data_IF_259083816843
#
_entry.id   IF_259083816843
#
_cell.length_a   1.000
_cell.length_b   1.000
_cell.length_c   1.000
_cell.angle_alpha   90.00
_cell.angle_beta   90.00
_cell.angle_gamma   90.00
#
_symmetry.space_group_name_H-M   'P 1'
#
loop_
_entity.id
_entity.type
_entity.pdbx_description
1 polymer ?
#
# COMPACT_ATOMS: atom_id res chain seq x y z
N UNK A 1 14.77 8.91 -4.35
CA UNK A 1 14.62 8.77 -2.86
C UNK A 1 13.13 8.61 -2.45
N UNK A 2 12.03 9.24 -3.03
CA UNK A 2 10.79 8.93 -2.72
C UNK A 2 10.23 7.93 -3.18
N UNK A 3 10.38 7.18 -3.81
CA UNK A 3 9.57 5.77 -3.81
C UNK A 3 10.22 4.96 -2.46
N UNK A 4 11.64 5.39 -1.86
CA UNK A 4 11.73 4.12 -0.79
C UNK A 4 10.71 4.34 0.57
N UNK A 5 10.78 6.25 0.26
CA UNK A 5 9.88 6.61 1.78
C UNK A 5 8.29 6.38 1.34
N UNK A 6 7.84 6.05 0.39
CA UNK A 6 6.46 5.39 0.22
C UNK A 6 6.25 4.01 0.87
N UNK A 7 7.35 2.91 0.58
CA UNK A 7 7.55 1.56 0.73
C UNK A 7 7.42 1.72 2.12
N UNK A 8 8.68 2.10 3.01
CA UNK A 8 9.23 2.24 4.26
C UNK A 8 7.75 2.48 5.14
N UNK A 9 7.08 3.79 4.83
CA UNK A 9 5.63 4.17 5.00
C UNK A 9 4.14 2.83 5.17
N UNK A 10 4.36 1.87 3.62
CA UNK A 10 3.59 1.51 4.08
C UNK A 10 4.14 0.24 4.40
N UNK A 11 4.70 -0.58 4.56
CA UNK A 11 5.59 -1.69 5.35
C UNK A 11 5.13 -0.75 6.73
N UNK A 12 5.57 -0.12 7.09
CA UNK A 12 5.29 0.33 8.19
C UNK A 12 3.73 0.37 9.29
N UNK A 13 3.36 1.05 8.13
CA UNK A 13 1.45 1.04 8.73
C UNK A 13 1.11 -0.53 8.36
N UNK A 14 1.40 -1.26 7.55
CA UNK A 14 0.71 -2.82 7.58
C UNK A 14 1.21 -3.59 8.75
N UNK A 15 2.78 -3.53 9.60
CA UNK A 15 3.42 -4.04 10.30
C UNK A 15 2.16 -3.55 11.63
N UNK A 16 2.04 -1.86 11.54
CA UNK A 16 0.81 -1.76 12.84
C UNK A 16 -0.25 -2.29 12.68
N UNK A 17 -0.67 -3.25 11.79
CA UNK A 17 -2.41 -3.40 11.58
C UNK A 17 -2.19 -4.84 12.10
N UNK A 18 -1.24 -5.38 11.20
CA UNK A 18 -0.94 -6.80 11.95
C UNK A 18 -1.03 -6.97 13.57
N UNK A 19 0.33 -6.21 13.77
CA UNK A 19 0.10 -6.21 15.48
C UNK A 19 -1.06 -5.53 16.37
N UNK A 20 -2.12 -5.03 16.17
CA UNK A 20 -3.56 -4.71 16.09
C UNK A 20 -4.13 -5.80 15.62
N UNK A 21 -3.95 -6.00 15.01
CA UNK A 21 -5.22 -7.62 14.82
C UNK A 21 -4.58 -8.93 15.52
N UNK A 22 -3.37 -9.22 15.85
CA UNK A 22 -2.72 -10.16 16.82
C UNK A 22 -3.25 -9.76 18.33
N UNK A 23 -3.04 -8.50 18.93
CA UNK A 23 -3.34 -7.76 20.08
C UNK A 23 -5.22 -8.60 19.95
N UNK A 24 -5.81 -8.00 19.10
CA UNK A 24 -7.36 -8.28 18.52
C UNK A 24 -7.58 -9.67 19.20
N UNK A 25 -7.45 -10.64 19.17
CA UNK A 25 -6.97 -12.21 18.54
C UNK A 25 -6.97 -12.49 20.08
N UNK A 26 -5.53 -11.81 20.28
CA UNK A 26 -5.22 -12.24 21.75
C UNK A 26 -6.21 -11.78 22.93
N UNK A 27 -6.89 -10.98 22.54
CA UNK A 27 -7.92 -10.47 23.77
C UNK A 27 -6.92 -9.65 24.80
N UNK A 28 -6.28 -8.87 24.28
CA UNK A 28 -5.18 -7.80 24.51
C UNK A 28 -5.42 -6.36 24.45
N UNK A 29 -7.05 -5.91 24.02
CA UNK A 29 -7.79 -5.00 24.01
C UNK A 29 -8.60 -4.92 24.64
N UNK A 30 -9.15 -3.71 25.97
CA UNK A 30 -9.88 -3.62 26.45
C UNK A 30 -10.76 -2.64 25.60
N UNK A 31 -12.07 -2.51 26.63
CA UNK A 31 -13.57 -1.72 25.53
C UNK A 31 -13.06 -0.63 25.48
N UNK A 32 -12.15 0.42 26.52
CA UNK A 32 -12.06 1.40 26.70
C UNK A 32 -10.76 1.64 25.57
N UNK A 33 -10.31 0.51 25.02
CA UNK A 33 -9.06 0.85 24.49
C UNK A 33 -9.01 0.69 22.81
N UNK A 34 -10.74 -0.01 22.53
CA UNK A 34 -11.16 -0.37 21.26
C UNK A 34 -11.38 0.64 20.44
N UNK A 35 -11.83 1.38 20.31
CA UNK A 35 -12.44 2.92 19.84
C UNK A 35 -11.02 3.44 19.50
N UNK A 36 -10.10 4.37 20.47
CA UNK A 36 -8.64 4.29 19.88
C UNK A 36 -7.87 3.57 18.96
N UNK A 37 -8.07 2.31 19.22
CA UNK A 37 -6.88 1.66 18.45
C UNK A 37 -7.98 0.89 17.23
N UNK A 38 -9.04 1.22 16.81
CA UNK A 38 -9.90 0.91 15.53
C UNK A 38 -9.30 2.21 14.47
N UNK A 39 -9.31 3.39 15.25
CA UNK A 39 -8.99 4.93 15.02
C UNK A 39 -7.36 4.61 14.04
N UNK A 40 -6.89 4.25 14.92
CA UNK A 40 -5.08 3.94 14.57
C UNK A 40 -5.52 3.09 13.34
N UNK A 41 -5.69 2.08 13.15
CA UNK A 41 -6.26 0.87 12.53
C UNK A 41 -6.52 1.76 10.89
N UNK A 42 -7.75 2.65 11.29
CA UNK A 42 -8.05 3.04 9.69
C UNK A 42 -7.37 4.26 9.60
N UNK A 43 -6.59 4.89 10.16
CA UNK A 43 -5.58 5.84 9.48
C UNK A 43 -4.60 4.97 9.15
N UNK A 44 -3.68 3.99 9.38
CA UNK A 44 -2.97 2.71 8.84
C UNK A 44 -3.61 2.50 7.56
N UNK A 45 -4.79 2.06 7.62
CA UNK A 45 -5.48 1.61 6.49
C UNK A 45 -5.69 2.47 5.07
N UNK A 46 -5.52 4.14 5.63
CA UNK A 46 -5.83 4.79 4.41
C UNK A 46 -4.46 5.38 3.77
N UNK A 47 -3.23 5.29 5.00
CA UNK A 47 -2.04 4.86 4.46
C UNK A 47 -1.23 4.07 3.09
N UNK A 48 -1.41 2.90 3.49
CA UNK A 48 -1.81 1.38 3.15
C UNK A 48 -2.50 1.46 1.48
N UNK A 49 -3.57 2.20 1.18
CA UNK A 49 -4.16 2.21 0.64
C UNK A 49 -3.66 3.60 -0.04
N UNK A 50 -2.99 4.50 -0.18
CA UNK A 50 -2.73 5.67 -0.90
C UNK A 50 -1.75 5.47 -1.75
N UNK A 51 -0.61 4.22 -1.00
CA UNK A 51 0.87 4.00 -1.32
C UNK A 51 0.39 2.79 -2.67
N UNK A 52 -0.55 1.78 -2.17
CA UNK A 52 -1.13 1.23 -3.31
C UNK A 52 -1.38 1.57 -4.58
N UNK A 53 -2.39 2.63 -4.04
CA UNK A 53 -3.10 3.47 -5.56
C UNK A 53 -2.07 4.21 -6.78
N UNK A 54 -0.77 4.61 -5.41
CA UNK A 54 0.32 5.39 -6.29
C UNK A 54 0.77 4.54 -7.23
N UNK A 55 0.90 3.21 -6.47
CA UNK A 55 2.20 2.14 -6.98
C UNK A 55 1.46 1.82 -8.35
N UNK A 56 -0.01 1.39 -8.32
CA UNK A 56 -0.97 0.80 -9.61
C UNK A 56 -0.64 2.15 -10.18
N UNK A 57 -0.66 3.43 -10.22
CA UNK A 57 -0.85 4.71 -11.29
C UNK A 57 0.60 4.36 -11.98
N UNK A 58 1.88 4.32 -11.42
CA UNK A 58 3.03 3.91 -11.82
C UNK A 58 3.01 2.89 -12.54
N UNK A 59 2.65 0.97 -12.59
CA UNK A 59 2.44 0.82 -13.21
C UNK A 59 2.08 0.57 -14.37
N UNK A 60 0.63 1.04 -13.91
CA UNK A 60 -0.04 1.64 -15.77
C UNK A 60 0.84 2.61 -16.40
N UNK A 61 1.53 3.42 -16.30
CA UNK A 61 2.45 4.54 -16.83
C UNK A 61 3.13 3.01 -17.54
N UNK A 62 3.83 2.61 -16.55
CA UNK A 62 5.06 1.69 -17.17
C UNK A 62 4.35 0.79 -18.20
N UNK A 63 3.43 0.38 -18.31
CA UNK A 63 2.66 -0.61 -18.98
C UNK A 63 2.63 0.19 -20.70
N UNK A 64 1.89 1.05 -20.37
CA UNK A 64 2.27 2.34 -21.59
C UNK A 64 3.26 2.44 -22.37
N UNK A 65 4.32 2.37 -21.42
CA UNK A 65 6.26 3.21 -22.00
C UNK A 65 6.15 1.81 -22.74
N UNK A 66 5.84 0.52 -21.85
CA UNK A 66 6.10 -0.84 -22.74
C UNK A 66 5.43 -1.06 -24.01
N UNK A 67 4.36 -0.59 -24.24
CA UNK A 67 3.39 -1.29 -25.26
C UNK A 67 3.96 -0.31 -26.28
N UNK A 68 4.23 1.20 -26.06
CA UNK A 68 5.16 1.97 -27.36
C UNK A 68 6.52 1.40 -27.78
N UNK A 69 7.07 0.81 -26.86
CA UNK A 69 8.17 0.13 -27.51
C UNK A 69 8.00 -1.11 -28.27
N UNK A 70 7.04 -1.54 -28.25
CA UNK A 70 6.58 -2.75 -29.30
C UNK A 70 6.14 -2.05 -30.40
N UNK A 71 5.35 -1.05 -30.54
CA UNK A 71 5.42 -0.78 -31.63
C UNK A 71 6.43 -0.36 -32.65
N UNK A 72 7.71 0.32 -32.45
CA UNK A 72 8.76 0.46 -33.42
C UNK A 72 9.38 -0.52 -34.24
N UNK A 73 8.89 -1.86 -34.62
CA UNK A 73 9.44 -2.40 -35.29
C UNK A 73 8.04 -2.86 -36.56
N UNK A 74 9.03 -2.13 -37.95
CA UNK A 74 8.47 -2.23 -38.79
C UNK A 74 8.61 -3.83 -39.51
N UNK A 75 7.50 -4.22 -39.40
CA UNK A 75 7.30 -5.46 -40.29
C UNK A 75 7.55 -5.15 -41.65
N UNK A 76 8.24 -5.59 -41.87
CA UNK A 76 9.13 -5.84 -43.27
C UNK A 76 8.14 -6.44 -44.28
N UNK A 77 7.30 -5.83 -44.70
CA UNK A 77 6.56 -6.33 -45.82
C UNK A 77 6.67 -5.46 -46.78
#
# INVERSE_FOLDING_TARGET
MANQAKAASFEENFKKLELLSQELQDNKITIDELVPRIKEAVAAIKICKGVLNDTEAKLIEINKEFEELEVELPSDE
#
